data_IF_707246155226
#
_entry.id   IF_707246155226
#
_cell.length_a   1.000
_cell.length_b   1.000
_cell.length_c   1.000
_cell.angle_alpha   90.00
_cell.angle_beta   90.00
_cell.angle_gamma   90.00
#
_symmetry.space_group_name_H-M   'P 1'
#
loop_
_entity.id
_entity.type
_entity.pdbx_description
1 polymer ?
#
# COMPACT_ATOMS: atom_id res chain seq x y z
N UNK A 1 -17.06 15.61 11.94
CA UNK A 1 -16.47 14.72 10.92
C UNK A 1 -15.63 14.66 10.73
N UNK A 2 -15.26 13.04 11.28
CA UNK A 2 -14.17 12.31 11.22
C UNK A 2 -14.04 12.10 9.80
N UNK A 3 -12.77 12.02 9.12
CA UNK A 3 -11.92 12.18 7.85
C UNK A 3 -11.95 10.62 7.84
N UNK A 4 -12.46 9.30 7.14
CA UNK A 4 -12.12 7.89 7.00
C UNK A 4 -11.09 8.36 6.75
N UNK A 5 -10.31 7.15 7.40
CA UNK A 5 -9.00 6.97 7.65
C UNK A 5 -8.72 6.45 6.35
N UNK A 6 -7.66 6.82 5.69
CA UNK A 6 -7.18 6.13 4.31
C UNK A 6 -5.22 6.11 4.18
N UNK A 7 -4.89 5.14 3.14
CA UNK A 7 -3.72 5.26 3.00
C UNK A 7 -3.12 5.37 1.64
N UNK A 8 -2.57 6.63 1.55
CA UNK A 8 -1.75 6.78 0.35
C UNK A 8 -0.36 6.16 -0.34
N UNK A 9 -0.61 5.61 -1.27
CA UNK A 9 0.81 4.97 -1.71
C UNK A 9 1.14 6.04 -3.01
N UNK A 10 2.03 6.19 -3.26
CA UNK A 10 2.55 6.34 -4.71
C UNK A 10 3.28 5.20 -5.29
N UNK A 11 2.67 5.13 -6.29
CA UNK A 11 3.48 3.72 -6.99
C UNK A 11 4.25 4.38 -8.48
N UNK A 12 5.75 4.55 -8.45
CA UNK A 12 6.20 5.21 -9.16
C UNK A 12 6.51 4.09 -10.60
N UNK A 13 6.24 2.42 -10.42
CA UNK A 13 6.84 1.80 -11.31
C UNK A 13 5.60 0.20 -10.97
N UNK A 14 5.92 -0.14 -12.07
CA UNK A 14 4.68 -1.49 -12.92
C UNK A 14 5.31 -2.54 -11.67
N UNK A 15 6.24 -2.76 -11.43
CA UNK A 15 7.00 -3.72 -10.18
C UNK A 15 6.54 -3.20 -8.87
N UNK A 16 6.74 -2.08 -8.12
CA UNK A 16 5.67 -1.71 -7.23
C UNK A 16 4.69 -1.57 -6.85
N UNK A 17 3.53 -1.57 -8.32
CA UNK A 17 2.50 -2.07 -7.85
C UNK A 17 1.70 -3.76 -8.10
N UNK A 18 2.88 -4.28 -8.56
CA UNK A 18 2.54 -5.58 -8.06
C UNK A 18 3.02 -6.48 -6.90
N UNK A 19 4.33 -5.64 -6.39
CA UNK A 19 4.49 -5.78 -4.97
C UNK A 19 3.08 -5.32 -4.00
N UNK A 20 2.55 -4.23 -4.16
CA UNK A 20 1.44 -3.68 -3.55
C UNK A 20 0.46 -4.70 -3.61
N UNK A 21 0.04 -5.01 -4.73
CA UNK A 21 -1.50 -5.88 -4.73
C UNK A 21 -0.93 -7.33 -4.25
N UNK A 22 0.12 -7.72 -4.49
CA UNK A 22 0.60 -9.34 -3.21
C UNK A 22 0.80 -8.82 -2.26
N UNK A 23 1.33 -7.73 -1.40
CA UNK A 23 1.01 -7.10 -0.48
C UNK A 23 -0.25 -7.35 0.81
N UNK A 24 -1.50 -6.40 -0.04
CA UNK A 24 -2.81 -6.36 0.11
C UNK A 24 -3.53 -7.50 -0.26
N UNK A 25 -2.83 -8.78 -1.02
CA UNK A 25 -3.48 -10.32 -1.03
C UNK A 25 -3.33 -10.58 0.52
N UNK A 26 -1.68 -10.83 0.63
CA UNK A 26 -1.27 -11.26 2.24
C UNK A 26 -2.40 -10.76 3.19
N UNK A 27 -2.25 -9.34 3.34
CA UNK A 27 -2.86 -8.85 4.52
C UNK A 27 -4.39 -9.08 4.66
N UNK A 28 -5.01 -9.20 3.58
CA UNK A 28 -6.39 -9.48 3.52
C UNK A 28 -6.27 -10.84 3.96
N UNK A 29 -5.88 -11.80 3.64
CA UNK A 29 -5.71 -13.03 3.94
C UNK A 29 -5.45 -13.08 5.48
N UNK A 30 -4.66 -12.67 6.02
CA UNK A 30 -4.26 -12.59 7.50
C UNK A 30 -5.30 -11.39 8.57
N UNK A 31 -6.32 -11.44 7.89
CA UNK A 31 -7.44 -10.43 8.20
C UNK A 31 -8.64 -11.09 8.50
N UNK A 32 -9.15 -12.03 7.75
CA UNK A 32 -10.09 -12.35 7.12
C UNK A 32 -10.88 -12.26 5.94
N UNK A 33 -10.43 -11.83 5.32
CA UNK A 33 -10.92 -10.70 4.32
C UNK A 33 -12.13 -9.76 4.50
N UNK A 34 -11.25 -8.72 4.94
CA UNK A 34 -12.44 -7.69 5.48
C UNK A 34 -12.57 -6.81 3.63
N UNK A 35 -13.40 -5.88 3.70
CA UNK A 35 -13.94 -5.06 2.80
C UNK A 35 -12.66 -3.87 2.48
N UNK A 36 -12.14 -3.93 1.63
CA UNK A 36 -11.29 -2.91 0.54
C UNK A 36 -11.72 -1.95 -0.62
N UNK A 37 -11.06 -1.04 -0.36
CA UNK A 37 -11.78 -0.23 -0.86
C UNK A 37 -10.25 0.63 -1.65
N UNK A 38 -9.90 0.29 -3.35
CA UNK A 38 -8.81 0.97 -4.00
C UNK A 38 -8.99 1.93 -4.64
N UNK A 39 -8.49 2.85 -4.49
CA UNK A 39 -8.75 4.14 -5.62
C UNK A 39 -7.52 4.42 -5.90
N UNK A 40 -7.31 4.15 -7.37
CA UNK A 40 -6.05 5.01 -7.89
C UNK A 40 -6.23 6.00 -9.10
N UNK A 41 -5.85 7.40 -9.25
CA UNK A 41 -5.42 8.29 -9.50
C UNK A 41 -4.14 8.41 -10.26
N UNK A 42 -4.07 8.36 -11.34
CA UNK A 42 -3.07 8.13 -12.11
C UNK A 42 -2.46 9.64 -12.31
N UNK A 43 -1.04 9.94 -12.28
CA UNK A 43 -0.53 11.41 -12.39
C UNK A 43 0.20 11.05 -13.56
N UNK A 44 -0.23 12.51 -14.44
CA UNK A 44 0.02 12.14 -16.06
C UNK A 44 1.31 12.71 -16.36
N UNK A 45 1.51 13.77 -14.95
CA UNK A 45 2.93 14.88 -15.22
C UNK A 45 4.13 13.65 -14.68
N UNK A 46 4.35 12.64 -14.12
CA UNK A 46 4.88 11.99 -13.21
C UNK A 46 5.31 10.63 -13.83
N UNK A 47 4.05 9.84 -14.72
CA UNK A 47 3.50 8.60 -15.03
C UNK A 47 3.59 7.95 -13.89
N UNK A 48 3.53 8.42 -12.56
CA UNK A 48 3.53 7.73 -10.88
C UNK A 48 1.88 7.21 -10.77
N UNK A 49 1.65 6.15 -10.14
CA UNK A 49 0.16 6.01 -9.42
C UNK A 49 -0.15 6.64 -8.05
N UNK A 50 -1.03 7.44 -7.88
CA UNK A 50 -1.44 7.73 -6.60
C UNK A 50 -2.23 6.77 -6.22
N UNK A 51 -2.13 5.37 -5.39
CA UNK A 51 -3.01 4.71 -4.78
C UNK A 51 -3.93 4.62 -3.60
N UNK A 52 -4.98 5.19 -3.29
CA UNK A 52 -5.92 5.44 -2.31
C UNK A 52 -6.26 3.71 -1.36
N UNK A 53 -5.88 3.48 -0.25
CA UNK A 53 -6.36 2.47 0.21
C UNK A 53 -7.09 2.76 1.38
N UNK A 54 -7.97 2.06 1.34
CA UNK A 54 -9.04 2.39 2.83
C UNK A 54 -10.01 1.13 2.85
N UNK A 55 -10.32 1.07 4.19
CA UNK A 55 -10.89 -0.73 5.07
C UNK A 55 -12.37 -0.40 5.79
N UNK A 56 -13.12 -1.04 5.24
CA UNK A 56 -14.16 -0.83 6.31
C UNK A 56 -14.20 -0.25 7.34
N UNK A 57 -12.93 -0.52 8.58
CA UNK A 57 -12.76 0.52 9.43
C UNK A 57 -11.55 1.39 9.38
N UNK A 58 -11.31 2.16 10.27
CA UNK A 58 -10.08 2.93 10.72
C UNK A 58 -9.10 2.49 11.43
N UNK A 59 -9.14 1.59 12.31
CA UNK A 59 -8.38 0.53 12.82
C UNK A 59 -7.42 -0.32 12.00
N UNK A 60 -7.99 -1.45 11.23
CA UNK A 60 -7.55 -1.79 10.20
C UNK A 60 -6.94 -0.90 8.79
N UNK A 61 -7.53 0.65 8.15
CA UNK A 61 -6.89 1.41 7.94
C UNK A 61 -5.20 1.69 8.50
N UNK A 62 -5.11 1.89 9.32
CA UNK A 62 -4.07 2.38 10.63
C UNK A 62 -2.97 0.97 10.60
N UNK A 63 -3.52 -0.07 10.88
CA UNK A 63 -2.53 -1.42 10.94
C UNK A 63 -2.21 -1.68 9.39
N UNK A 64 -2.78 -1.28 8.32
CA UNK A 64 -2.40 -1.51 6.64
C UNK A 64 -1.21 -0.61 6.68
N UNK A 65 -1.87 0.55 7.24
CA UNK A 65 -0.51 1.48 6.63
C UNK A 65 0.92 1.40 7.76
N UNK A 66 1.03 0.67 9.21
CA UNK A 66 1.89 0.68 9.70
C UNK A 66 2.70 -0.87 8.92
N UNK A 67 1.70 -1.54 8.69
CA UNK A 67 2.50 -3.04 8.27
C UNK A 67 3.41 -2.48 6.80
N UNK A 68 2.52 -2.38 5.85
CA UNK A 68 3.10 -1.70 4.79
C UNK A 68 4.37 -0.99 4.80
N UNK A 69 4.15 0.01 5.25
CA UNK A 69 5.60 1.19 6.00
C UNK A 69 6.67 0.18 6.47
N UNK A 70 6.38 -0.83 7.45
CA UNK A 70 7.33 -1.61 7.75
C UNK A 70 7.65 -2.39 6.77
N UNK A 71 7.11 -3.05 5.87
CA UNK A 71 7.53 -4.21 4.38
C UNK A 71 8.21 -3.40 3.33
N UNK A 72 7.97 -2.03 3.05
CA UNK A 72 8.51 -0.98 2.13
C UNK A 72 9.97 -0.63 2.68
N UNK A 73 9.69 -0.48 3.53
CA UNK A 73 11.11 0.06 4.78
C UNK A 73 12.70 -1.51 4.07
N UNK A 74 11.88 -2.49 4.88
CA UNK A 74 11.90 -3.33 4.77
C UNK A 74 13.14 -4.05 3.49
N UNK A 75 12.25 -3.64 2.53
CA UNK A 75 12.48 -4.24 0.84
C UNK A 75 13.54 -2.77 0.36
N UNK A 76 13.41 -1.84 0.69
CA UNK A 76 14.19 -0.98 0.46
C UNK A 76 15.79 -1.40 0.79
N UNK A 77 15.98 -1.61 2.55
CA UNK A 77 17.15 -2.58 2.99
C UNK A 77 17.75 -3.68 2.25
N UNK A 78 16.62 -4.28 1.56
CA UNK A 78 17.19 -5.33 0.95
C UNK A 78 18.08 -5.31 -0.36
N UNK A 79 16.99 -4.03 -1.13
CA UNK A 79 17.47 -3.66 -2.16
C UNK A 79 19.21 -3.49 -2.07
N UNK A 80 18.87 -1.94 -1.11
CA UNK A 80 20.28 -1.02 -0.81
C UNK A 80 21.47 -2.42 -0.48
N UNK A 81 21.17 -3.88 0.10
CA UNK A 81 22.18 -4.60 0.36
C UNK A 81 22.76 -5.78 -0.13
N UNK A 82 22.28 -5.92 -1.62
CA UNK A 82 22.04 -7.04 -2.90
C UNK A 82 23.18 -6.47 -4.03
N UNK A 83 23.24 -5.03 -3.57
CA UNK A 83 24.35 -4.31 -4.74
C UNK A 83 26.15 -4.15 -4.29
N UNK A 84 26.08 -4.97 -3.51
CA UNK A 84 27.87 -4.54 -2.89
C UNK A 84 28.44 -5.85 -3.44
#
# INVERSE_FOLDING_TARGET
>A
MDHAASTDIRIATPDEDVRLNTFIQGFLSDNGFPFIMVRSDPDLDTGAALKRVMFETDELTRRFYDAWSSYALGDRRRLARGRA
#
